data_IF_142323532962
#
_entry.id   IF_142323532962
#
_cell.length_a   1.000
_cell.length_b   1.000
_cell.length_c   1.000
_cell.angle_alpha   90.00
_cell.angle_beta   90.00
_cell.angle_gamma   90.00
#
_symmetry.space_group_name_H-M   'P 1'
#
loop_
_entity.id
_entity.type
_entity.pdbx_description
1 polymer ?
#
# COMPACT_ATOMS: atom_id res chain seq x y z
N UNK A 1 -0.28 0.13 20.54
CA UNK A 1 0.91 0.56 20.01
C UNK A 1 0.94 -0.17 18.37
N UNK A 2 1.06 -1.67 18.32
CA UNK A 2 0.65 -2.22 16.94
C UNK A 2 -0.26 -2.16 16.31
N UNK A 3 -1.17 -1.66 17.15
CA UNK A 3 -2.59 -1.66 16.35
C UNK A 3 -2.86 -0.44 15.81
N UNK A 4 -1.75 0.81 16.28
CA UNK A 4 -2.13 1.81 15.62
C UNK A 4 -1.04 1.80 14.18
N UNK A 5 0.04 1.39 14.13
CA UNK A 5 0.60 0.81 13.01
C UNK A 5 -0.09 0.16 11.96
N UNK A 6 -0.65 -1.52 12.44
CA UNK A 6 -1.77 -1.94 11.44
C UNK A 6 -2.59 -1.24 10.71
N UNK A 7 -3.29 -0.31 11.74
CA UNK A 7 -4.38 0.65 11.38
C UNK A 7 -4.07 1.53 10.24
N UNK A 8 -3.04 2.39 10.55
CA UNK A 8 -2.09 3.32 9.61
C UNK A 8 -1.43 2.22 8.24
N UNK A 9 -1.29 1.04 8.24
CA UNK A 9 -1.06 0.38 7.59
C UNK A 9 -1.69 0.43 6.41
N UNK A 10 -2.55 -0.53 6.83
CA UNK A 10 -4.26 -0.97 6.11
C UNK A 10 -4.85 0.06 5.52
N UNK A 11 -4.91 1.75 6.22
CA UNK A 11 -5.50 2.92 5.15
C UNK A 11 -4.69 2.85 4.21
N UNK A 12 -3.37 2.79 3.91
CA UNK A 12 -2.31 3.19 3.52
C UNK A 12 -2.65 1.95 2.09
N UNK A 13 -2.29 1.35 2.45
CA UNK A 13 -2.69 0.03 1.75
C UNK A 13 -3.70 -0.10 0.76
N UNK A 14 -5.16 0.24 1.43
CA UNK A 14 -6.05 0.29 0.97
C UNK A 14 -6.64 1.72 -0.32
N UNK A 15 -5.82 3.03 0.37
CA UNK A 15 -5.87 3.76 -0.14
C UNK A 15 -4.95 3.38 -1.86
N UNK A 16 -3.67 2.95 -1.64
CA UNK A 16 -2.63 2.62 -3.35
C UNK A 16 -3.89 1.46 -3.93
N UNK A 17 -4.29 0.56 -3.44
CA UNK A 17 -5.28 -0.70 -3.84
C UNK A 17 -6.39 0.32 -4.59
N UNK A 18 -7.17 1.12 -3.93
CA UNK A 18 -7.95 2.00 -4.44
C UNK A 18 -7.71 2.97 -5.92
N UNK A 19 -6.70 3.81 -5.50
CA UNK A 19 -5.91 4.24 -7.07
C UNK A 19 -5.46 3.45 -8.04
N UNK A 20 -5.16 2.73 -7.47
CA UNK A 20 -4.54 1.23 -8.69
C UNK A 20 -5.93 1.12 -9.35
N UNK A 21 -6.61 0.75 -8.52
CA UNK A 21 -8.30 0.07 -9.49
C UNK A 21 -8.58 1.22 -10.08
N UNK A 22 -8.76 2.45 -9.76
CA UNK A 22 -9.52 3.63 -10.76
C UNK A 22 -8.62 3.32 -11.81
N UNK A 23 -7.01 3.78 -11.41
CA UNK A 23 -5.91 4.02 -12.82
C UNK A 23 -6.39 2.97 -13.93
N UNK A 24 -6.31 1.70 -13.10
CA UNK A 24 -6.38 0.37 -14.32
C UNK A 24 -7.60 0.41 -14.91
N UNK A 25 -8.63 0.71 -14.21
CA UNK A 25 -10.26 0.81 -14.93
C UNK A 25 -10.54 1.94 -15.67
N UNK A 26 -9.99 2.84 -15.61
CA UNK A 26 -10.07 3.95 -16.65
C UNK A 26 -9.17 4.33 -17.99
N UNK A 27 -7.65 4.10 -17.11
CA UNK A 27 -6.79 3.95 -18.66
C UNK A 27 -6.51 2.78 -19.22
N UNK A 28 -7.04 1.66 -18.51
CA UNK A 28 -6.37 0.36 -19.25
C UNK A 28 -7.25 -1.27 -19.25
N UNK A 29 -8.70 -0.70 -19.66
CA UNK A 29 -9.39 -1.92 -19.60
C UNK A 29 -9.59 -3.26 -20.41
N UNK A 30 -8.44 -3.53 -21.21
CA UNK A 30 -8.54 -4.45 -22.17
C UNK A 30 -7.66 -5.62 -21.29
N UNK A 31 -6.64 -5.15 -20.79
CA UNK A 31 -5.27 -6.02 -20.23
C UNK A 31 -5.59 -6.07 -18.77
N UNK A 32 -6.55 -5.97 -17.89
CA UNK A 32 -6.56 -5.17 -16.78
C UNK A 32 -6.18 -5.90 -15.31
N UNK A 33 -5.65 -7.87 -15.92
CA UNK A 33 -4.98 -8.45 -15.20
C UNK A 33 -3.62 -8.77 -15.20
N UNK A 34 -2.78 -8.37 -16.34
CA UNK A 34 -1.71 -7.70 -16.62
C UNK A 34 -1.43 -6.63 -15.54
N UNK A 35 -2.34 -5.65 -15.28
CA UNK A 35 -1.81 -4.30 -15.43
C UNK A 35 -1.74 -4.70 -13.89
N UNK A 36 -2.88 -5.61 -12.82
CA UNK A 36 -2.71 -5.95 -11.38
C UNK A 36 -1.29 -7.02 -11.42
N UNK A 37 -0.99 -7.41 -12.25
CA UNK A 37 0.30 -7.74 -11.89
C UNK A 37 1.48 -6.76 -11.88
N UNK A 38 1.76 -6.48 -12.65
CA UNK A 38 2.73 -5.44 -13.20
C UNK A 38 2.63 -4.15 -11.85
N UNK A 39 1.14 -4.23 -10.87
CA UNK A 39 1.83 -2.64 -10.00
C UNK A 39 1.51 -3.75 -8.63
N UNK A 40 1.82 -4.63 -8.76
CA UNK A 40 2.41 -5.62 -7.61
C UNK A 40 2.90 -4.97 -6.12
N UNK A 41 4.38 -4.69 -6.97
CA UNK A 41 5.69 -4.14 -6.13
C UNK A 41 5.16 -2.88 -5.78
N UNK A 42 4.53 -2.28 -6.73
CA UNK A 42 3.76 -0.87 -6.31
C UNK A 42 2.85 -0.99 -4.84
N UNK A 43 1.81 -1.54 -4.98
CA UNK A 43 0.83 -1.81 -4.33
C UNK A 43 1.26 -2.68 -2.66
N UNK A 44 2.42 -2.90 -2.76
CA UNK A 44 2.98 -3.77 -1.46
C UNK A 44 4.27 -2.82 -1.21
N UNK A 45 5.26 -2.21 -2.06
CA UNK A 45 6.19 -1.36 -1.90
C UNK A 45 5.71 -0.10 -1.10
N UNK A 46 4.83 0.77 -1.54
CA UNK A 46 4.64 1.84 -1.00
C UNK A 46 3.93 1.92 0.63
N UNK A 47 3.02 0.42 0.72
CA UNK A 47 2.92 0.50 2.08
C UNK A 47 4.27 0.12 2.91
N UNK A 48 4.84 -0.53 2.33
CA UNK A 48 5.78 -1.39 3.42
C UNK A 48 6.73 0.10 3.27
N UNK A 49 7.35 0.72 1.96
CA UNK A 49 8.30 2.20 2.75
C UNK A 49 7.64 3.12 3.79
N UNK A 50 6.00 3.45 3.31
CA UNK A 50 5.52 4.09 4.62
C UNK A 50 5.75 3.37 5.97
N UNK A 51 5.57 2.37 6.07
CA UNK A 51 6.04 1.71 7.46
C UNK A 51 6.97 2.44 8.27
N UNK A 52 8.19 2.08 7.14
CA UNK A 52 9.21 2.25 8.30
C UNK A 52 9.32 3.84 8.23
N UNK A 53 8.99 5.00 7.06
CA UNK A 53 9.16 6.26 7.43
C UNK A 53 8.72 6.69 8.40
N UNK A 54 6.96 6.39 8.40
CA UNK A 54 6.27 6.73 9.76
C UNK A 54 6.13 5.96 10.98
N UNK A 55 7.32 5.15 11.29
CA UNK A 55 7.44 4.42 12.56
C UNK A 55 7.80 5.50 13.34
N UNK A 56 6.96 5.29 14.72
CA UNK A 56 7.21 5.79 16.08
C UNK A 56 8.61 5.69 16.30
N UNK A 57 9.50 6.15 17.03
CA UNK A 57 10.40 5.64 17.67
C UNK A 57 9.78 4.43 19.11
N UNK A 58 9.02 5.23 19.75
CA UNK A 58 8.47 3.45 20.71
C UNK A 58 8.29 2.51 19.76
N UNK A 59 7.77 2.66 18.71
CA UNK A 59 7.43 1.39 17.94
C UNK A 59 8.84 0.85 17.25
N UNK A 60 9.83 1.39 17.08
CA UNK A 60 10.82 1.03 16.65
C UNK A 60 11.70 0.67 17.68
N UNK A 61 11.87 1.28 19.17
CA UNK A 61 12.48 0.65 20.45
C UNK A 61 11.47 -1.01 20.67
N UNK A 62 10.75 -1.51 20.11
CA UNK A 62 10.05 -2.12 20.65
C UNK A 62 10.68 -3.69 20.24
N UNK A 63 11.78 -3.73 19.12
CA UNK A 63 12.42 -4.66 18.37
C UNK A 63 13.88 -4.60 19.04
#
# INVERSE_FOLDING_TARGET
MLLKFVTRFAVILFAVIALTAIGIHFFFSSNTTTFWIMMMPIILGIPIVASVVLATDEELSAV
#
